data_IF_153955534469
#
_entry.id   IF_153955534469
#
_cell.length_a   1.000
_cell.length_b   1.000
_cell.length_c   1.000
_cell.angle_alpha   90.00
_cell.angle_beta   90.00
_cell.angle_gamma   90.00
#
_symmetry.space_group_name_H-M   'P 1'
#
loop_
_entity.id
_entity.type
_entity.pdbx_description
1 polymer ?
#
# COMPACT_ATOMS: atom_id res chain seq x y z
N UNK A 1 6.85 6.05 0.54
CA UNK A 1 7.03 6.13 1.76
C UNK A 1 7.57 5.48 2.03
N UNK A 2 8.71 6.15 3.41
CA UNK A 2 9.87 5.86 4.17
C UNK A 2 9.37 4.95 5.37
N UNK A 3 9.34 4.06 5.96
CA UNK A 3 9.34 3.83 7.39
C UNK A 3 9.15 4.26 8.51
N UNK A 4 10.07 5.29 8.39
CA UNK A 4 9.39 6.33 9.62
C UNK A 4 8.61 6.82 9.66
N UNK A 5 8.00 7.34 8.25
CA UNK A 5 6.40 8.32 8.17
C UNK A 5 5.41 7.45 7.96
N UNK A 6 5.24 6.28 8.38
CA UNK A 6 4.66 4.69 8.46
C UNK A 6 4.54 4.84 9.70
N UNK A 7 5.42 5.28 10.90
CA UNK A 7 5.30 4.40 12.39
C UNK A 7 4.77 5.88 13.15
N UNK A 8 4.82 7.01 12.47
CA UNK A 8 4.36 8.38 12.80
C UNK A 8 2.50 8.31 13.09
N UNK A 9 2.29 7.42 12.12
CA UNK A 9 0.65 7.35 11.91
C UNK A 9 -0.20 6.30 13.04
N UNK A 10 -1.06 6.62 13.48
CA UNK A 10 -2.51 5.94 14.24
C UNK A 10 -2.86 4.77 13.74
N UNK A 11 -3.06 3.83 14.64
CA UNK A 11 -3.41 2.23 14.33
C UNK A 11 -4.78 2.15 13.36
N UNK A 12 -5.48 3.17 13.66
CA UNK A 12 -6.66 3.21 12.69
C UNK A 12 -6.68 4.12 11.15
N UNK A 13 -5.18 4.88 11.33
CA UNK A 13 -5.02 5.70 10.13
C UNK A 13 -3.97 4.96 9.34
N UNK A 14 -3.66 3.91 10.16
CA UNK A 14 -2.88 2.36 9.39
C UNK A 14 -3.69 2.09 8.29
N UNK A 15 -4.90 1.28 9.33
CA UNK A 15 -6.08 0.96 9.01
C UNK A 15 -6.60 1.15 7.52
N UNK A 16 -6.63 2.49 7.37
CA UNK A 16 -7.81 3.45 6.53
C UNK A 16 -6.81 3.37 5.14
N UNK A 17 -5.35 3.60 5.68
CA UNK A 17 -4.23 3.70 4.61
C UNK A 17 -4.33 2.51 3.59
N UNK A 18 -4.54 0.93 4.30
CA UNK A 18 -4.26 -0.41 3.94
C UNK A 18 -5.46 -0.36 3.15
N UNK A 19 -6.52 -0.16 3.49
CA UNK A 19 -7.60 0.04 2.65
C UNK A 19 -8.07 0.83 1.27
N UNK A 20 -7.58 2.02 1.45
CA UNK A 20 -7.03 2.70 0.35
C UNK A 20 -5.96 2.47 -0.94
N UNK A 21 -5.13 2.05 -0.33
CA UNK A 21 -3.87 1.61 -1.33
C UNK A 21 -4.48 -0.11 -1.63
N UNK A 22 -4.92 -0.70 -1.10
CA UNK A 22 -5.70 -1.99 -1.62
C UNK A 22 -6.48 -1.86 -2.73
N UNK A 23 -7.40 -0.99 -2.59
CA UNK A 23 -8.48 -0.19 -4.14
C UNK A 23 -7.42 0.25 -4.85
N UNK A 24 -6.61 1.15 -4.93
CA UNK A 24 -5.64 1.30 -5.99
C UNK A 24 -4.77 0.24 -6.49
N UNK A 25 -4.40 -0.70 -5.98
CA UNK A 25 -3.59 -1.92 -6.10
C UNK A 25 -4.59 -2.69 -7.08
N UNK A 26 -5.68 -2.59 -6.58
CA UNK A 26 -6.76 -3.75 -7.57
C UNK A 26 -7.23 -2.84 -8.85
N UNK A 27 -7.21 -1.86 -8.53
CA UNK A 27 -7.66 -0.82 -10.00
C UNK A 27 -6.88 -0.81 -10.98
N UNK A 28 -5.33 -0.43 -10.48
CA UNK A 28 -4.09 -0.61 -11.40
C UNK A 28 -3.65 -2.05 -11.85
N UNK A 29 -4.04 -3.04 -11.25
CA UNK A 29 -4.45 -4.56 -11.78
C UNK A 29 -4.98 -4.52 -12.86
N UNK A 30 -6.93 -3.93 -12.62
CA UNK A 30 -7.43 -4.52 -13.70
C UNK A 30 -6.83 -3.44 -15.09
N UNK A 31 -6.42 -2.17 -14.74
CA UNK A 31 -5.97 -1.52 -15.52
C UNK A 31 -5.01 -2.28 -16.32
N UNK A 32 -4.13 -2.81 -15.76
CA UNK A 32 -2.98 -3.68 -16.32
C UNK A 32 -3.38 -4.62 -17.22
N UNK A 33 -4.67 -5.12 -16.49
CA UNK A 33 -5.03 -6.25 -17.79
C UNK A 33 -5.71 -6.17 -18.94
N UNK A 34 -6.39 -5.02 -18.96
CA UNK A 34 -7.26 -4.51 -19.54
C UNK A 34 -6.17 -3.66 -20.65
N UNK A 35 -5.08 -3.09 -20.21
CA UNK A 35 -4.58 -2.41 -21.18
C UNK A 35 -2.84 -2.18 -20.51
N UNK A 36 -2.01 -2.12 -21.25
CA UNK A 36 -0.37 -2.40 -20.82
C UNK A 36 -0.35 -1.28 -19.98
N UNK A 37 -0.19 -0.76 -18.93
CA UNK A 37 0.21 0.13 -18.23
C UNK A 37 1.49 0.55 -18.51
N UNK A 38 1.92 1.72 -18.79
CA UNK A 38 3.12 2.37 -19.12
C UNK A 38 4.12 2.36 -18.37
N UNK A 39 4.01 1.82 -16.62
CA UNK A 39 5.26 2.32 -15.21
C UNK A 39 4.44 0.85 -14.55
N UNK A 40 4.84 -0.63 -14.80
CA UNK A 40 4.49 -1.74 -14.05
C UNK A 40 5.27 -1.49 -13.27
N UNK A 41 6.16 -0.43 -13.02
CA UNK A 41 7.54 -0.35 -11.50
C UNK A 41 6.31 0.70 -9.97
N UNK A 42 4.94 1.10 -10.95
CA UNK A 42 4.29 1.77 -9.54
C UNK A 42 3.45 0.58 -9.14
N UNK A 43 3.03 -0.66 -9.85
CA UNK A 43 2.33 -1.70 -9.02
C UNK A 43 2.85 -2.32 -8.04
N UNK A 44 4.49 -2.51 -8.23
CA UNK A 44 5.53 -3.03 -7.31
C UNK A 44 5.70 -1.92 -6.18
N UNK A 45 5.73 -0.78 -6.12
CA UNK A 45 5.83 0.26 -5.31
C UNK A 45 4.61 0.26 -4.87
N UNK A 46 3.49 0.46 -5.00
CA UNK A 46 2.56 -0.26 -4.48
C UNK A 46 2.45 -0.93 -3.62
N UNK A 47 2.41 -2.30 -4.24
CA UNK A 47 2.47 -3.78 -2.96
C UNK A 47 3.68 -3.53 -2.01
N UNK A 48 4.97 -3.16 -2.11
CA UNK A 48 5.53 -2.77 -0.90
C UNK A 48 5.35 -1.65 -0.19
N UNK A 49 4.47 -0.83 -0.24
CA UNK A 49 3.79 0.08 0.74
C UNK A 49 2.82 -0.60 1.37
N UNK A 50 2.05 -1.40 0.70
CA UNK A 50 0.97 -1.91 1.54
C UNK A 50 1.66 -3.14 2.45
N UNK A 51 2.49 -3.47 2.06
CA UNK A 51 3.41 -4.43 2.84
C UNK A 51 4.33 -3.83 3.98
N UNK A 52 4.60 -2.54 4.21
CA UNK A 52 5.41 -2.00 5.02
C UNK A 52 4.28 -1.51 5.81
N UNK A 53 2.98 -0.79 5.29
CA UNK A 53 1.71 -0.55 6.43
C UNK A 53 1.27 -1.69 7.09
N UNK A 54 0.95 -2.68 6.95
CA UNK A 54 0.78 -4.09 7.29
C UNK A 54 1.95 -4.52 8.72
N UNK A 55 3.21 -4.87 7.88
CA UNK A 55 4.33 -4.50 9.18
C UNK A 55 4.43 -3.77 10.24
N UNK A 56 3.98 -2.18 10.19
CA UNK A 56 4.05 -1.67 11.26
C UNK A 56 2.82 -1.86 11.61
N UNK A 57 1.57 -1.94 11.60
CA UNK A 57 0.04 -2.22 12.25
C UNK A 57 0.94 -3.38 12.96
N UNK A 58 1.31 -4.58 12.80
CA UNK A 58 1.75 -5.59 13.16
C UNK A 58 2.66 -5.13 14.55
N UNK A 59 3.93 -4.31 14.13
CA UNK A 59 4.61 -4.26 14.74
C UNK A 59 3.74 -2.90 16.06
N UNK A 60 2.84 -2.63 15.98
CA UNK A 60 2.28 -2.27 17.03
C UNK A 60 0.75 -2.46 17.81
N UNK A 61 0.14 -4.16 17.26
CA UNK A 61 -0.52 -4.83 17.99
C UNK A 61 0.13 -5.64 19.06
N UNK A 62 1.60 -5.39 18.66
CA UNK A 62 2.44 -6.73 19.33
C UNK A 62 3.09 -6.40 20.56
#
# INVERSE_FOLDING_TARGET
>A
MKATDIRNLSVEELQAKIAEEKANYDQLKLTNAVSPVANPISIKQLRRTIARLNTVLNEKQS
#
